data_IF_975141837822
#
_entry.id   IF_975141837822
#
_cell.length_a   1.000
_cell.length_b   1.000
_cell.length_c   1.000
_cell.angle_alpha   90.00
_cell.angle_beta   90.00
_cell.angle_gamma   90.00
#
_symmetry.space_group_name_H-M   'P 1'
#
loop_
_entity.id
_entity.type
_entity.pdbx_description
1 polymer ?
#
# COMPACT_ATOMS: atom_id res chain seq x y z
N UNK A 1 -43.54 47.23 -14.58
CA UNK A 1 -43.73 46.37 -13.38
C UNK A 1 -43.14 45.19 -14.45
N UNK A 2 -43.16 44.07 -14.07
CA UNK A 2 -42.67 42.52 -14.73
C UNK A 2 -40.77 42.50 -14.47
N UNK A 3 -40.36 42.17 -13.62
CA UNK A 3 -40.33 40.81 -12.93
C UNK A 3 -39.34 39.76 -13.96
N UNK A 4 -38.18 39.74 -14.18
CA UNK A 4 -37.23 38.03 -13.60
C UNK A 4 -37.27 37.20 -14.26
N UNK A 5 -35.77 37.14 -14.76
CA UNK A 5 -35.25 35.54 -14.60
C UNK A 5 -33.84 35.62 -14.74
N UNK A 6 -33.34 35.52 -13.62
CA UNK A 6 -31.79 35.36 -13.26
C UNK A 6 -31.65 33.81 -13.91
N UNK A 7 -31.04 33.87 -14.57
CA UNK A 7 -30.31 32.78 -14.98
C UNK A 7 -28.91 32.15 -13.64
N UNK A 8 -28.77 31.44 -12.85
CA UNK A 8 -28.09 31.16 -11.85
C UNK A 8 -27.24 30.14 -12.25
N UNK A 9 -25.91 30.12 -13.05
CA UNK A 9 -25.82 28.84 -13.30
C UNK A 9 -24.99 28.36 -12.07
N UNK A 10 -25.83 26.77 -11.80
CA UNK A 10 -25.66 26.29 -10.93
C UNK A 10 -24.68 25.27 -11.31
N UNK A 11 -23.41 25.37 -11.25
CA UNK A 11 -22.10 24.58 -11.02
C UNK A 11 -22.33 23.82 -10.35
N UNK A 12 -22.83 22.38 -10.03
CA UNK A 12 -22.78 21.35 -9.33
C UNK A 12 -21.51 20.76 -9.45
N UNK A 13 -20.27 21.33 -8.68
CA UNK A 13 -19.25 20.67 -8.32
C UNK A 13 -19.68 19.63 -8.37
N UNK A 14 -18.71 18.77 -9.32
CA UNK A 14 -18.13 17.49 -9.27
C UNK A 14 -17.04 17.16 -8.44
N UNK A 15 -17.87 16.84 -6.98
CA UNK A 15 -17.12 16.69 -5.87
C UNK A 15 -16.80 14.76 -6.12
N UNK A 16 -16.18 14.54 -7.01
CA UNK A 16 -15.55 13.26 -7.40
C UNK A 16 -15.35 12.63 -5.70
N UNK A 17 -16.03 11.24 -5.85
CA UNK A 17 -15.83 10.72 -4.75
C UNK A 17 -14.43 10.74 -3.59
N UNK A 18 -14.69 11.61 -2.88
CA UNK A 18 -13.33 11.95 -2.30
C UNK A 18 -13.26 10.73 -1.15
N UNK A 19 -12.31 9.66 -1.91
CA UNK A 19 -12.05 8.31 -0.45
C UNK A 19 -11.75 9.25 0.80
N UNK A 20 -12.52 8.93 2.15
CA UNK A 20 -11.94 9.48 3.16
C UNK A 20 -11.47 8.60 4.29
N UNK A 21 -9.57 8.67 4.68
CA UNK A 21 -9.56 7.53 5.03
C UNK A 21 -9.37 7.90 6.10
N UNK A 22 -8.93 6.80 7.31
CA UNK A 22 -8.71 7.34 8.79
C UNK A 22 -7.75 6.28 9.51
N UNK A 23 -7.15 7.44 9.97
CA UNK A 23 -5.62 6.71 10.41
C UNK A 23 -6.26 6.08 11.57
N UNK A 24 -6.09 5.09 12.07
CA UNK A 24 -6.38 4.23 13.31
C UNK A 24 -4.71 3.81 13.63
N UNK A 25 -4.57 4.32 15.06
CA UNK A 25 -3.19 4.02 15.84
C UNK A 25 -3.55 2.26 16.06
N UNK A 26 -2.45 1.88 15.87
CA UNK A 26 -1.80 0.32 15.64
C UNK A 26 -0.93 0.31 17.35
N UNK A 27 -1.76 0.12 18.13
CA UNK A 27 -0.85 -0.03 19.37
C UNK A 27 0.13 -1.43 20.01
N UNK A 28 -0.46 -2.33 19.36
CA UNK A 28 -0.17 -3.82 19.20
C UNK A 28 0.94 -3.85 18.26
N UNK A 29 1.09 -3.02 16.98
CA UNK A 29 2.24 -3.23 16.27
C UNK A 29 3.37 -2.37 16.74
N UNK A 30 2.44 -1.22 17.10
CA UNK A 30 3.55 -0.12 18.03
C UNK A 30 4.68 -0.57 18.97
N UNK A 31 3.73 -1.13 19.69
CA UNK A 31 4.56 -1.85 21.07
C UNK A 31 5.86 -3.34 20.64
N UNK A 32 5.74 -3.39 19.60
CA UNK A 32 6.68 -4.10 19.13
C UNK A 32 7.99 -3.20 18.66
N UNK A 33 8.16 -2.07 18.32
CA UNK A 33 8.87 -1.06 17.90
C UNK A 33 10.05 -0.94 19.18
N UNK A 34 10.93 -1.25 19.06
CA UNK A 34 12.67 -0.63 19.06
C UNK A 34 13.53 -0.60 18.44
N UNK A 35 13.67 0.84 18.55
CA UNK A 35 14.78 1.25 17.62
C UNK A 35 16.30 0.93 17.75
N UNK A 36 16.75 0.02 18.67
CA UNK A 36 17.76 -0.50 18.51
C UNK A 36 18.07 -1.90 18.00
N UNK A 37 17.07 -2.79 17.36
CA UNK A 37 16.45 -3.63 17.01
C UNK A 37 15.89 -3.90 15.90
N UNK A 38 14.57 -3.07 15.53
CA UNK A 38 13.87 -3.04 14.59
C UNK A 38 13.77 -1.70 13.63
N UNK A 39 13.27 -1.61 12.73
CA UNK A 39 12.86 -0.59 11.51
C UNK A 39 11.35 -0.91 11.11
N UNK A 40 10.87 0.97 10.99
CA UNK A 40 9.44 0.43 10.41
C UNK A 40 9.41 0.77 8.91
N UNK A 41 8.19 0.00 8.58
CA UNK A 41 7.73 -0.01 6.91
C UNK A 41 6.18 0.30 6.80
N UNK A 42 6.28 1.48 6.08
CA UNK A 42 4.46 2.14 5.75
C UNK A 42 4.71 1.33 4.06
N UNK A 43 3.58 0.07 3.94
CA UNK A 43 3.34 -0.32 2.77
C UNK A 43 1.98 -0.24 2.16
N UNK A 44 2.06 0.68 0.94
CA UNK A 44 1.23 1.37 0.08
C UNK A 44 -0.19 -0.02 -0.42
N UNK A 45 -1.13 -0.12 -0.41
CA UNK A 45 -1.81 -0.91 -0.74
C UNK A 45 -3.36 -0.68 -0.98
N UNK A 46 -4.44 -1.41 -1.76
CA UNK A 46 -5.63 -0.31 -2.43
C UNK A 46 -6.33 -2.09 -2.49
N UNK A 47 -7.58 -1.83 -2.94
CA UNK A 47 -7.93 -2.98 -3.18
C UNK A 47 -7.43 -4.11 -4.50
N UNK A 48 -6.88 -3.02 -5.24
CA UNK A 48 -6.20 -3.77 -6.58
C UNK A 48 -4.54 -4.34 -6.29
N UNK A 49 -4.32 -3.61 -5.41
CA UNK A 49 -2.53 -3.48 -5.13
C UNK A 49 -2.78 -4.49 -3.28
N UNK A 50 -2.80 -5.73 -4.29
CA UNK A 50 -2.50 -7.03 -2.56
C UNK A 50 -1.01 -7.37 -2.83
N UNK A 51 -0.96 -7.59 -1.45
CA UNK A 51 0.95 -8.14 -0.96
C UNK A 51 0.81 -8.46 0.16
N UNK A 52 2.17 -8.93 0.80
CA UNK A 52 2.28 -9.74 1.81
C UNK A 52 4.04 -9.43 2.11
N UNK A 53 4.37 -9.38 3.33
CA UNK A 53 6.04 -9.78 3.78
C UNK A 53 5.84 -10.99 4.50
N UNK A 54 7.38 -10.88 4.81
CA UNK A 54 7.98 -12.25 5.40
C UNK A 54 9.10 -11.61 5.72
N UNK A 55 9.42 -11.67 7.15
CA UNK A 55 10.57 -11.35 7.66
C UNK A 55 11.96 -12.59 8.17
N UNK A 56 12.95 -12.65 7.89
CA UNK A 56 13.69 -13.78 8.39
C UNK A 56 13.95 -14.54 7.11
N UNK A 57 13.52 -13.90 5.96
CA UNK A 57 14.01 -14.79 4.51
C UNK A 57 14.37 -13.80 3.52
N UNK A 58 15.50 -14.46 2.45
CA UNK A 58 15.61 -14.08 1.61
C UNK A 58 15.06 -14.69 0.43
N UNK A 59 15.71 -13.93 -0.80
CA UNK A 59 15.37 -14.26 -2.42
C UNK A 59 15.29 -15.85 -2.65
N UNK A 60 16.29 -16.43 -2.38
CA UNK A 60 16.12 -17.66 -2.55
C UNK A 60 15.54 -18.85 -2.02
N UNK A 61 15.07 -18.08 -0.43
CA UNK A 61 14.29 -18.91 -0.06
C UNK A 61 12.19 -18.90 -0.46
N UNK A 62 12.63 -17.33 -0.84
CA UNK A 62 11.27 -17.01 -1.48
C UNK A 62 10.82 -18.06 -2.82
N UNK A 63 11.75 -18.13 -3.77
CA UNK A 63 11.65 -19.46 -5.01
C UNK A 63 10.63 -20.70 -4.51
N UNK A 64 10.75 -21.04 -3.23
CA UNK A 64 10.70 -22.20 -2.68
C UNK A 64 9.04 -22.22 -1.94
N UNK A 65 8.30 -21.23 -2.12
CA UNK A 65 7.45 -20.44 -1.68
C UNK A 65 6.41 -20.91 -3.05
N UNK A 66 5.81 -22.05 -2.64
CA UNK A 66 4.77 -22.72 -3.91
C UNK A 66 2.90 -22.68 -3.28
N UNK A 67 2.88 -21.63 -2.20
CA UNK A 67 1.61 -21.52 -1.87
C UNK A 67 1.10 -20.27 -0.96
N UNK A 68 0.15 -19.82 -1.46
CA UNK A 68 -0.19 -18.88 -1.15
C UNK A 68 -0.60 -18.26 0.24
N UNK A 69 -0.55 -19.67 1.04
CA UNK A 69 -1.02 -19.78 2.05
C UNK A 69 0.17 -20.35 3.37
N UNK A 70 1.54 -20.01 2.74
CA UNK A 70 3.02 -20.63 3.40
C UNK A 70 2.95 -19.70 5.19
N UNK A 71 2.85 -20.58 6.19
CA UNK A 71 2.99 -20.12 7.36
C UNK A 71 4.49 -19.05 7.67
N UNK A 72 3.68 -17.91 8.07
CA UNK A 72 4.66 -16.87 8.41
C UNK A 72 4.91 -15.60 7.14
N UNK A 73 3.62 -16.04 6.17
CA UNK A 73 3.19 -14.03 6.03
C UNK A 73 2.47 -13.24 6.20
N UNK A 74 2.82 -12.49 6.69
CA UNK A 74 1.81 -11.55 7.26
C UNK A 74 1.65 -10.29 5.68
N UNK A 75 0.22 -10.11 5.61
CA UNK A 75 -0.91 -9.40 4.47
C UNK A 75 -0.75 -8.28 5.03
N UNK A 76 -1.30 -7.25 3.80
CA UNK A 76 -0.68 -5.68 4.04
C UNK A 76 -2.03 -5.23 4.70
N UNK A 77 -3.31 -5.83 4.12
CA UNK A 77 -4.68 -5.99 4.58
C UNK A 77 -5.28 -7.21 5.70
N UNK A 78 -5.80 -7.07 6.55
CA UNK A 78 -6.86 -7.93 6.63
C UNK A 78 -8.20 -8.04 5.90
N UNK A 79 -8.33 -8.67 4.90
CA UNK A 79 -9.48 -8.34 3.91
C UNK A 79 -10.64 -9.83 4.47
N UNK A 80 -10.55 -10.11 5.40
CA UNK A 80 -11.93 -10.71 6.04
C UNK A 80 -12.97 -9.93 6.56
N UNK A 81 -13.86 -9.99 5.77
CA UNK A 81 -15.40 -9.75 5.91
C UNK A 81 -15.76 -9.57 7.24
N UNK A 82 -15.71 -8.29 7.88
CA UNK A 82 -16.74 -8.08 9.34
C UNK A 82 -18.32 -7.45 8.44
N UNK A 83 -18.21 -6.98 7.71
CA UNK A 83 -19.40 -6.23 7.03
C UNK A 83 -20.06 -6.76 5.86
N UNK A 84 -21.56 -7.13 5.80
CA UNK A 84 -21.92 -7.36 4.57
C UNK A 84 -22.85 -6.62 3.98
N UNK A 85 -22.72 -5.98 3.09
CA UNK A 85 -23.57 -4.84 2.00
C UNK A 85 -24.80 -5.24 1.25
N UNK A 86 -25.28 -4.29 0.70
CA UNK A 86 -26.29 -4.63 -0.38
C UNK A 86 -26.11 -6.19 -1.06
N UNK A 87 -27.32 -7.12 -1.35
CA UNK A 87 -26.61 -8.40 -1.72
C UNK A 87 -25.79 -8.83 -1.58
N UNK A 88 -25.76 -9.46 -0.10
CA UNK A 88 -24.73 -10.62 0.42
C UNK A 88 -23.29 -9.75 0.20
N UNK A 89 -22.98 -8.86 -0.33
CA UNK A 89 -21.45 -8.57 -1.21
C UNK A 89 -20.64 -7.91 0.16
N UNK A 90 -19.30 -8.54 0.10
CA UNK A 90 -18.08 -8.11 0.60
C UNK A 90 -17.66 -7.35 0.88
N UNK A 91 -17.53 -6.34 -0.32
CA UNK A 91 -17.20 -5.08 -0.51
C UNK A 91 -18.50 -3.97 -0.70
N UNK A 92 -18.25 -3.26 -0.89
CA UNK A 92 -19.11 -1.60 -1.33
C UNK A 92 -19.00 -1.86 -3.08
N UNK A 93 -19.68 -0.82 -3.14
CA UNK A 93 -20.19 -0.74 -4.81
C UNK A 93 -18.58 0.00 -5.45
N UNK A 94 -17.73 0.42 -4.68
CA UNK A 94 -16.53 0.93 -5.23
C UNK A 94 -15.82 -0.34 -5.23
N UNK A 95 -15.93 -1.46 -4.59
CA UNK A 95 -14.95 -3.32 -4.01
C UNK A 95 -14.26 -2.48 -3.10
N UNK A 96 -14.57 -1.81 -2.13
CA UNK A 96 -13.54 -1.64 -1.15
C UNK A 96 -13.89 -1.80 0.15
N UNK A 97 -13.65 -2.28 1.06
CA UNK A 97 -13.82 -3.26 2.25
C UNK A 97 -13.73 -1.99 3.62
N UNK A 98 -14.11 -2.51 4.72
CA UNK A 98 -13.97 -1.37 5.74
C UNK A 98 -12.44 -1.17 5.68
N UNK A 99 -11.25 -2.01 5.97
CA UNK A 99 -10.34 -2.33 6.31
C UNK A 99 -9.40 -1.42 5.02
N UNK A 100 -9.91 -1.02 3.76
CA UNK A 100 -9.36 -0.39 2.57
C UNK A 100 -9.65 1.44 2.86
N UNK A 101 -10.76 1.43 4.16
CA UNK A 101 -11.31 2.77 4.57
C UNK A 101 -9.93 3.36 5.76
N UNK A 102 -9.09 2.67 6.22
CA UNK A 102 -8.25 2.72 7.41
C UNK A 102 -6.40 2.82 6.98
N UNK A 103 -6.08 3.38 7.21
CA UNK A 103 -4.57 3.45 7.91
C UNK A 103 -4.54 3.16 8.83
N UNK A 104 -3.43 1.97 9.27
CA UNK A 104 -3.46 1.35 10.87
C UNK A 104 -1.76 1.83 11.02
N UNK A 105 -1.53 2.85 11.39
CA UNK A 105 -0.13 3.90 11.60
C UNK A 105 0.53 3.34 12.94
N UNK A 106 1.70 3.42 13.20
CA UNK A 106 2.69 3.02 14.48
C UNK A 106 3.75 4.42 14.44
N UNK A 107 3.29 5.38 13.87
CA UNK A 107 4.23 6.97 14.42
C UNK A 107 5.67 6.74 12.73
N UNK A 108 5.42 6.66 11.36
CA UNK A 108 5.92 6.25 10.97
C UNK A 108 5.99 8.16 10.04
N UNK A 109 7.03 8.75 9.92
CA UNK A 109 7.11 10.12 9.96
C UNK A 109 5.89 10.37 8.29
N UNK A 110 5.30 11.45 7.91
CA UNK A 110 4.14 11.47 6.90
C UNK A 110 5.71 11.50 5.42
N UNK A 111 5.22 11.40 4.20
CA UNK A 111 6.03 11.44 3.17
C UNK A 111 5.26 12.52 1.67
N UNK A 112 5.61 12.94 1.13
CA UNK A 112 4.96 13.32 -0.23
C UNK A 112 4.29 12.22 -0.89
N UNK A 113 4.45 10.69 -0.13
CA UNK A 113 3.40 9.89 -1.12
C UNK A 113 2.45 10.12 -0.33
N UNK A 114 2.53 9.46 1.46
CA UNK A 114 1.39 9.86 2.23
C UNK A 114 0.77 11.00 2.13
N UNK A 115 0.93 12.87 1.56
CA UNK A 115 0.21 13.16 1.47
C UNK A 115 -0.68 13.08 -0.07
N UNK A 116 -0.17 12.66 -0.74
CA UNK A 116 -0.80 12.23 -2.61
C UNK A 116 -1.82 11.54 -2.02
N UNK A 117 -1.87 10.49 -1.51
CA UNK A 117 -2.74 9.43 -1.62
C UNK A 117 -4.05 9.61 -0.49
N UNK A 118 -4.20 11.00 0.20
CA UNK A 118 -4.82 11.17 1.39
C UNK A 118 -6.61 10.79 0.65
N UNK A 119 -6.65 11.69 -0.56
CA UNK A 119 -7.41 10.93 -1.42
C UNK A 119 -7.78 9.97 -2.38
N UNK A 120 -7.13 9.34 -2.62
CA UNK A 120 -6.94 8.35 -3.46
C UNK A 120 -7.41 7.26 -2.95
N UNK A 121 -7.50 6.17 -3.54
CA UNK A 121 -7.90 4.40 -3.26
C UNK A 121 -6.72 4.00 -2.78
N UNK A 122 -5.75 4.51 -3.26
CA UNK A 122 -3.98 3.94 -2.33
C UNK A 122 -4.20 4.18 -1.14
N UNK A 123 -4.32 3.22 -0.10
CA UNK A 123 -4.30 4.13 1.73
C UNK A 123 -2.43 3.05 1.82
N UNK A 124 -2.27 2.93 3.26
CA UNK A 124 -0.89 2.23 4.05
C UNK A 124 -1.39 1.94 5.29
N UNK A 125 -0.60 0.72 5.47
CA UNK A 125 -0.64 0.35 6.71
C UNK A 125 0.62 0.33 7.41
N UNK A 126 1.57 0.57 8.57
CA UNK A 126 2.76 0.68 9.00
C UNK A 126 2.98 -0.48 9.88
N UNK A 127 4.36 -1.41 10.11
CA UNK A 127 4.39 -2.52 10.60
C UNK A 127 6.08 -2.26 11.16
N UNK A 128 6.27 -3.33 11.89
CA UNK A 128 7.87 -3.18 12.59
C UNK A 128 8.15 -4.28 12.13
N UNK A 129 9.47 -4.18 11.55
CA UNK A 129 10.61 -5.70 11.32
C UNK A 129 11.70 -5.24 11.64
N UNK A 130 11.74 -6.51 11.85
CA UNK A 130 13.77 -6.76 12.54
C UNK A 130 14.83 -6.15 11.24
N UNK A 131 15.54 -5.48 12.52
CA UNK A 131 16.47 -4.88 11.40
C UNK A 131 17.75 -6.10 11.49
N UNK A 132 18.61 -5.40 10.97
CA UNK A 132 20.02 -6.52 10.29
C UNK A 132 19.04 -7.99 10.18
N UNK A 133 18.21 -7.89 9.45
CA UNK A 133 17.57 -9.36 8.88
C UNK A 133 16.45 -9.18 7.58
N UNK A 134 17.14 -9.91 6.94
CA UNK A 134 16.21 -9.92 5.70
C UNK A 134 14.59 -9.81 5.62
N UNK A 135 14.27 -9.10 4.60
CA UNK A 135 12.90 -9.01 4.71
C UNK A 135 12.44 -9.26 3.49
N UNK A 136 11.35 -9.63 2.96
CA UNK A 136 11.12 -9.29 1.20
C UNK A 136 9.13 -9.57 1.34
N UNK A 137 8.95 -8.33 0.27
CA UNK A 137 7.96 -7.99 0.10
C UNK A 137 6.99 -8.41 -1.19
N UNK A 138 6.28 -8.98 -1.22
CA UNK A 138 5.21 -9.80 -2.21
C UNK A 138 3.98 -8.42 -2.76
N UNK A 139 4.15 -7.90 -3.80
CA UNK A 139 3.15 -7.43 -3.89
C UNK A 139 2.41 -7.85 -5.43
N UNK A 140 1.44 -7.93 -5.65
CA UNK A 140 0.83 -8.12 -7.07
C UNK A 140 -0.28 -6.80 -7.22
N UNK A 141 -0.83 -6.67 -8.70
CA UNK A 141 -1.83 -5.66 -8.89
C UNK A 141 -2.68 -6.44 -9.93
N UNK A 142 -3.91 -6.33 -9.45
CA UNK A 142 -5.19 -6.75 -10.19
C UNK A 142 -6.18 -5.63 -10.76
N UNK A 143 -6.26 -5.46 -11.63
CA UNK A 143 -7.54 -4.30 -11.78
C UNK A 143 -8.65 -5.25 -12.91
N UNK A 144 -9.84 -5.03 -12.53
CA UNK A 144 -10.95 -5.49 -13.40
C UNK A 144 -11.64 -4.57 -13.71
N UNK A 145 -12.15 -4.33 -15.03
CA UNK A 145 -12.68 -3.59 -15.66
C UNK A 145 -13.93 -3.90 -16.58
N UNK A 146 -14.69 -3.29 -17.35
CA UNK A 146 -15.68 -3.82 -18.11
C UNK A 146 -15.15 -3.65 -19.46
N UNK A 147 -13.61 -3.54 -19.86
CA UNK A 147 -12.87 -3.37 -20.93
C UNK A 147 -11.73 -5.11 -20.90
N UNK A 148 -11.90 -5.53 -19.72
CA UNK A 148 -11.24 -6.87 -19.14
C UNK A 148 -10.10 -6.67 -18.22
N UNK A 149 -9.44 -7.54 -18.01
CA UNK A 149 -8.55 -7.66 -16.57
C UNK A 149 -7.33 -7.70 -16.70
N UNK A 150 -7.12 -6.94 -15.91
CA UNK A 150 -5.33 -6.54 -16.10
C UNK A 150 -4.61 -7.12 -14.71
N UNK A 151 -3.39 -7.88 -14.91
CA UNK A 151 -2.95 -8.49 -14.06
C UNK A 151 -1.23 -8.08 -13.74
N UNK A 152 -0.61 -7.90 -13.22
CA UNK A 152 1.27 -7.80 -13.00
C UNK A 152 1.30 -8.08 -11.86
N UNK A 153 2.59 -9.31 -12.12
CA UNK A 153 2.86 -9.85 -10.72
C UNK A 153 4.49 -9.64 -10.67
N UNK A 154 5.25 -8.21 -10.04
CA UNK A 154 6.11 -8.36 -10.72
C UNK A 154 7.14 -9.07 -9.35
N UNK A 155 8.45 -9.23 -10.07
CA UNK A 155 9.45 -9.98 -8.89
C UNK A 155 9.28 -9.20 -7.63
N UNK A 156 9.22 -9.96 -6.43
CA UNK A 156 9.15 -9.70 -4.94
C UNK A 156 10.44 -8.74 -5.09
N UNK A 157 10.40 -8.01 -3.94
CA UNK A 157 11.67 -7.10 -3.45
C UNK A 157 12.19 -7.68 -2.35
N UNK A 158 13.74 -7.37 -2.17
CA UNK A 158 14.02 -7.80 -0.56
C UNK A 158 14.83 -6.43 -0.15
N UNK A 159 15.17 -6.24 1.03
CA UNK A 159 15.24 -5.00 1.97
C UNK A 159 16.49 -5.99 3.31
N UNK A 160 17.49 -5.71 4.03
CA UNK A 160 18.15 -5.79 5.03
C UNK A 160 17.87 -4.17 5.69
N UNK A 161 16.48 -4.19 6.61
CA UNK A 161 16.36 -2.88 7.35
C UNK A 161 17.59 -2.75 8.67
N UNK A 162 17.67 -1.27 8.33
CA UNK A 162 19.16 -1.29 9.59
C UNK A 162 18.18 -0.17 10.64
N UNK A 163 18.36 -0.40 11.82
CA UNK A 163 18.20 0.04 13.06
C UNK A 163 17.42 1.73 13.17
N UNK A 164 16.13 1.68 13.40
CA UNK A 164 16.03 2.83 13.86
C UNK A 164 15.58 3.12 12.22
N UNK A 165 15.52 2.83 11.63
CA UNK A 165 15.17 3.59 10.12
C UNK A 165 13.93 3.53 9.34
N UNK A 166 13.12 3.81 8.88
CA UNK A 166 12.38 3.97 8.26
C UNK A 166 11.90 3.77 7.09
N UNK A 167 10.93 3.13 6.57
CA UNK A 167 11.06 2.62 4.90
C UNK A 167 9.56 3.06 4.38
N UNK A 168 9.34 2.96 3.32
CA UNK A 168 8.28 2.77 2.04
C UNK A 168 8.43 1.90 1.26
N UNK A 169 7.30 1.11 1.15
CA UNK A 169 7.27 0.02 -0.32
C UNK A 169 6.07 0.08 -0.80
N UNK A 170 5.99 0.48 -2.59
CA UNK A 170 4.96 0.53 -2.82
C UNK A 170 4.92 -0.49 -4.11
N UNK A 171 4.07 -0.69 -4.90
CA UNK A 171 3.89 -1.39 -6.67
C UNK A 171 4.11 -0.07 -7.26
N UNK A 172 4.92 0.24 -8.49
CA UNK A 172 4.58 1.06 -9.39
C UNK A 172 4.23 0.30 -10.56
N UNK A 173 3.96 1.15 -11.16
CA UNK A 173 3.23 1.12 -13.13
C UNK A 173 3.71 2.15 -13.67
N UNK A 174 5.04 1.28 -14.34
CA UNK A 174 5.65 2.10 -15.29
C UNK A 174 5.19 1.85 -16.75
N UNK A 175 4.85 2.77 -17.16
CA UNK A 175 4.22 2.53 -18.73
C UNK A 175 5.31 3.04 -19.44
N UNK A 176 5.85 1.51 -20.39
CA UNK A 176 7.01 1.42 -21.26
C UNK A 176 6.93 2.08 -22.08
N UNK A 177 5.06 1.48 -22.91
CA UNK A 177 5.20 2.08 -24.23
C UNK A 177 4.07 2.27 -23.96
N UNK A 178 3.19 2.56 -25.66
CA UNK A 178 2.00 2.71 -25.60
C UNK A 178 1.16 1.24 -25.03
N UNK A 179 1.45 0.15 -24.96
CA UNK A 179 0.75 -1.14 -25.07
C UNK A 179 1.39 -1.94 -24.03
N UNK A 180 2.12 -1.34 -23.33
CA UNK A 180 3.57 -2.41 -22.54
C UNK A 180 3.50 -1.67 -20.75
N UNK A 181 2.68 -2.04 -19.80
CA UNK A 181 3.28 -1.57 -18.34
C UNK A 181 4.00 -2.84 -17.85
N UNK A 182 4.73 -2.23 -17.08
CA UNK A 182 5.68 -2.82 -16.06
C UNK A 182 5.34 -2.82 -14.71
N UNK A 183 5.37 -3.90 -14.05
CA UNK A 183 5.01 -3.71 -12.58
C UNK A 183 6.33 -3.86 -11.97
N UNK A 184 6.99 -2.99 -10.71
CA UNK A 184 8.25 -3.46 -9.78
C UNK A 184 7.67 -2.86 -8.10
N UNK A 185 8.43 -3.68 -7.25
CA UNK A 185 7.78 -3.42 -5.96
C UNK A 185 9.07 -2.33 -5.76
N UNK A 186 8.76 -1.22 -5.47
CA UNK A 186 10.20 -0.19 -5.03
C UNK A 186 10.00 -0.16 -3.42
N UNK A 187 11.17 -0.35 -2.86
CA UNK A 187 11.62 -0.22 -1.52
C UNK A 187 12.66 1.06 -1.07
N UNK A 188 12.15 2.32 -0.60
CA UNK A 188 12.86 3.32 -0.09
C UNK A 188 13.02 3.55 1.44
N UNK A 189 14.12 4.28 1.85
CA UNK A 189 14.30 4.83 2.69
C UNK A 189 13.45 6.14 2.90
N UNK A 190 12.91 6.15 3.72
CA UNK A 190 12.19 7.88 4.41
C UNK A 190 13.63 9.09 5.16
N UNK A 191 13.95 9.55 4.55
CA UNK A 191 14.89 10.05 4.80
C UNK A 191 14.91 12.01 4.99
N UNK A 192 15.58 12.30 6.13
CA UNK A 192 15.24 14.24 6.02
C UNK A 192 14.82 14.51 7.30
N UNK A 193 14.96 15.94 7.76
CA UNK A 193 14.43 16.58 9.29
C UNK A 193 13.04 16.93 8.70
N UNK A 194 12.55 17.22 7.63
CA UNK A 194 11.49 18.14 7.35
C UNK A 194 10.26 17.90 7.91
N UNK A 195 8.87 18.20 8.39
CA UNK A 195 8.02 17.97 8.57
C UNK A 195 7.05 16.88 7.72
N UNK A 196 7.59 16.63 6.32
CA UNK A 196 7.66 15.68 5.38
C UNK A 196 8.54 15.14 4.92
N UNK A 197 9.12 14.12 5.01
CA UNK A 197 10.12 13.15 4.79
C UNK A 197 10.44 13.28 3.19
N UNK A 198 11.76 13.39 2.97
CA UNK A 198 11.91 12.74 1.30
C UNK A 198 11.44 11.16 1.00
N UNK A 199 11.74 10.68 0.19
CA UNK A 199 12.24 8.92 0.23
C UNK A 199 13.24 9.03 -0.98
N UNK A 200 14.17 8.35 -0.36
CA UNK A 200 15.71 7.85 -1.42
C UNK A 200 15.15 6.20 -1.78
N UNK A 201 14.82 6.21 -2.71
CA UNK A 201 15.67 4.27 -3.47
C UNK A 201 16.24 3.86 -2.47
N UNK A 202 16.42 2.59 -2.40
CA UNK A 202 17.01 2.03 -1.74
C UNK A 202 17.67 0.51 -2.52
N UNK A 203 18.70 0.32 -2.71
CA UNK A 203 19.13 -0.94 -3.44
C UNK A 203 18.40 -2.05 -2.52
N UNK A 204 17.24 -2.86 -3.35
CA UNK A 204 16.15 -3.84 -3.34
C UNK A 204 16.73 -4.23 -4.38
N UNK A 205 17.11 -5.75 -4.25
CA UNK A 205 17.35 -6.62 -4.62
C UNK A 205 16.16 -7.15 -5.40
N UNK A 206 15.46 -7.43 -6.46
CA UNK A 206 14.36 -8.67 -7.00
C UNK A 206 14.92 -9.65 -6.77
N UNK A 207 13.68 -10.43 -6.37
CA UNK A 207 13.61 -11.86 -6.36
C UNK A 207 13.73 -12.74 -7.84
N UNK A 208 14.00 -12.27 -8.41
CA UNK A 208 13.96 -12.54 -10.17
C UNK A 208 13.43 -14.05 -10.42
N UNK A 209 12.30 -14.50 -10.31
CA UNK A 209 12.72 -16.28 -11.32
C UNK A 209 13.52 -16.10 -11.91
N UNK A 210 14.75 -17.31 -11.80
CA UNK A 210 15.56 -17.75 -13.29
C UNK A 210 14.98 -19.03 -13.51
#
# INVERSE_FOLDING_TARGET
MNKTLGVTLLAFLIQGCSYQKTNVNNEIEKAKYDPQFNSRVRVFSSPEVTGRYKSFENCEQTHQIKNENDAGFKGFRDRTPTKTYILWRRADLLGMMEEDYKNRVIGVPPTVTTESVKADRLGYNEYVVPAGKPTVFVMNYLAVSDSGRFWCHPDSAYLTPVEGKDYEVKLELEKTNLMSTVCKVVVSEITGGESIRSVQSVSSNSCASR
#
